data_IF_395442658151
#
_entry.id   IF_395442658151
#
_cell.length_a   1.000
_cell.length_b   1.000
_cell.length_c   1.000
_cell.angle_alpha   90.00
_cell.angle_beta   90.00
_cell.angle_gamma   90.00
#
_symmetry.space_group_name_H-M   'P 1'
#
loop_
_entity.id
_entity.type
_entity.pdbx_description
1 polymer ?
#
# COMPACT_ATOMS: atom_id res chain seq x y z
N UNK A 1 -46.89 -5.78 -29.06
CA UNK A 1 -46.10 -5.49 -28.09
C UNK A 1 -45.12 -6.07 -27.48
N UNK A 2 -44.78 -5.07 -26.50
CA UNK A 2 -43.32 -4.78 -26.57
C UNK A 2 -42.74 -5.72 -25.34
N UNK A 3 -41.21 -5.90 -26.08
CA UNK A 3 -40.69 -7.06 -25.52
C UNK A 3 -39.85 -6.41 -23.94
N UNK A 4 -39.79 -6.54 -22.85
CA UNK A 4 -39.62 -6.60 -21.58
C UNK A 4 -38.50 -6.75 -21.38
N UNK A 5 -37.46 -5.83 -21.93
CA UNK A 5 -36.10 -5.48 -21.29
C UNK A 5 -36.05 -5.50 -20.10
N UNK A 6 -35.28 -6.57 -19.31
CA UNK A 6 -34.46 -6.77 -18.14
C UNK A 6 -33.88 -5.74 -17.96
N UNK A 7 -33.11 -4.73 -17.43
CA UNK A 7 -32.38 -4.36 -17.02
C UNK A 7 -30.82 -4.76 -16.63
N UNK A 8 -30.14 -4.89 -17.48
CA UNK A 8 -28.83 -5.50 -17.12
C UNK A 8 -28.50 -5.47 -15.57
N UNK A 9 -27.97 -6.57 -15.05
CA UNK A 9 -27.19 -6.57 -13.71
C UNK A 9 -26.34 -5.50 -13.50
N UNK A 10 -26.56 -4.47 -12.64
CA UNK A 10 -25.41 -3.75 -12.20
C UNK A 10 -23.91 -4.92 -12.22
N UNK A 11 -22.88 -3.94 -13.08
CA UNK A 11 -21.59 -4.67 -13.17
C UNK A 11 -20.62 -4.09 -12.06
N UNK A 12 -20.52 -4.76 -11.16
CA UNK A 12 -19.90 -4.81 -9.89
C UNK A 12 -18.64 -4.91 -9.45
N UNK A 13 -18.29 -5.35 -11.16
CA UNK A 13 -17.13 -5.62 -11.15
C UNK A 13 -15.77 -4.95 -11.56
N UNK A 14 -16.43 -3.62 -12.49
CA UNK A 14 -15.63 -2.36 -12.96
C UNK A 14 -15.62 -1.39 -11.30
N UNK A 15 -16.79 -1.49 -10.15
CA UNK A 15 -17.06 -0.93 -9.10
C UNK A 15 -15.40 -1.42 -8.37
N UNK A 16 -15.22 -2.38 -8.40
CA UNK A 16 -14.73 -3.55 -7.52
C UNK A 16 -12.99 -3.68 -8.02
N UNK A 17 -12.94 -3.22 -9.19
CA UNK A 17 -11.58 -2.75 -10.08
C UNK A 17 -11.16 -1.19 -9.47
N UNK A 18 -12.27 -0.04 -9.58
CA UNK A 18 -12.10 1.15 -9.06
C UNK A 18 -11.71 1.17 -7.84
N UNK A 19 -12.10 0.42 -6.35
CA UNK A 19 -11.68 0.36 -4.90
C UNK A 19 -10.51 -0.45 -5.02
N UNK A 20 -10.42 -1.28 -5.57
CA UNK A 20 -8.73 -1.93 -5.83
C UNK A 20 -7.68 -0.44 -6.31
N UNK A 21 -8.08 -0.20 -6.95
CA UNK A 21 -6.96 1.41 -7.28
C UNK A 21 -6.69 2.50 -6.46
N UNK A 22 -7.72 2.33 -5.89
CA UNK A 22 -8.15 3.58 -4.69
C UNK A 22 -7.13 2.79 -3.63
N UNK A 23 -7.46 1.87 -3.24
CA UNK A 23 -7.01 1.21 -1.60
C UNK A 23 -5.44 1.03 -2.61
N UNK A 24 -4.56 0.75 -3.58
CA UNK A 24 -3.51 0.83 -4.18
C UNK A 24 -2.70 1.89 -3.42
N UNK A 25 -3.47 3.27 -4.28
CA UNK A 25 -2.77 4.53 -4.11
C UNK A 25 -2.68 5.23 -2.59
N UNK A 26 -3.55 4.21 -1.87
CA UNK A 26 -3.71 4.50 -0.36
C UNK A 26 -2.09 4.47 0.23
N UNK A 27 -2.28 2.98 -0.49
CA UNK A 27 -0.66 1.73 0.34
C UNK A 27 0.65 2.93 -0.05
N UNK A 28 0.50 3.02 -1.22
CA UNK A 28 1.69 3.71 -1.97
C UNK A 28 1.69 5.25 -0.97
N UNK A 29 1.12 5.72 -0.93
CA UNK A 29 1.07 7.01 -0.57
C UNK A 29 1.90 6.60 1.22
N UNK A 30 0.70 5.74 1.76
CA UNK A 30 1.78 5.52 3.57
C UNK A 30 2.76 4.82 3.17
N UNK A 31 3.23 4.18 2.14
CA UNK A 31 4.76 3.32 1.58
C UNK A 31 5.81 4.40 2.10
N UNK A 32 5.31 5.16 0.72
CA UNK A 32 6.28 6.91 0.82
C UNK A 32 6.70 7.52 1.95
N UNK A 33 5.39 7.94 2.92
CA UNK A 33 5.33 8.48 4.01
C UNK A 33 6.21 7.41 4.90
N UNK A 34 6.29 6.60 5.26
CA UNK A 34 6.94 5.56 5.90
C UNK A 34 8.65 5.50 5.87
N UNK A 35 8.78 5.68 4.75
CA UNK A 35 10.12 5.49 4.04
C UNK A 35 10.95 6.99 4.42
N UNK A 36 9.72 8.33 4.43
CA UNK A 36 10.69 9.35 5.36
C UNK A 36 10.95 9.32 6.08
N UNK A 37 9.94 8.96 7.11
CA UNK A 37 9.93 8.88 8.84
C UNK A 37 10.86 7.85 8.95
N UNK A 38 11.33 6.60 8.15
CA UNK A 38 12.68 5.80 8.43
C UNK A 38 14.28 6.96 7.90
N UNK A 39 13.70 7.40 7.10
CA UNK A 39 15.18 8.48 6.71
C UNK A 39 15.65 9.37 7.60
N UNK A 40 14.44 9.74 8.12
CA UNK A 40 14.48 11.18 9.43
C UNK A 40 15.14 10.97 10.26
N UNK A 41 14.80 9.07 10.98
CA UNK A 41 14.94 8.70 12.25
C UNK A 41 15.97 8.18 12.31
N UNK A 42 16.86 7.69 11.14
CA UNK A 42 18.11 6.88 10.62
C UNK A 42 19.47 8.70 10.69
N UNK A 43 18.98 9.75 10.43
CA UNK A 43 19.41 11.08 10.59
C UNK A 43 19.51 11.31 12.25
N UNK A 44 18.72 11.07 13.00
CA UNK A 44 18.69 11.52 14.37
C UNK A 44 19.46 10.80 14.90
N UNK A 45 19.52 9.47 14.31
CA UNK A 45 20.35 8.28 15.49
C UNK A 45 21.81 8.28 15.24
N UNK A 46 22.17 8.85 13.87
CA UNK A 46 23.77 9.27 13.60
C UNK A 46 24.11 10.85 14.58
N UNK A 47 22.77 11.52 14.39
CA UNK A 47 23.54 12.94 15.28
C UNK A 47 23.36 12.45 17.09
N UNK A 48 22.67 11.36 17.23
CA UNK A 48 22.86 11.54 18.64
C UNK A 48 24.07 10.13 19.36
N UNK A 49 24.13 9.69 18.40
CA UNK A 49 24.96 8.16 18.77
C UNK A 49 26.27 8.50 19.68
N UNK A 50 26.77 9.26 19.28
CA UNK A 50 28.01 9.98 20.25
C UNK A 50 27.76 10.47 21.59
N UNK A 51 26.74 11.08 21.81
CA UNK A 51 26.67 11.78 23.05
C UNK A 51 25.19 11.34 23.83
N UNK A 52 24.29 10.81 23.08
CA UNK A 52 23.16 10.29 23.75
C UNK A 52 22.93 8.44 22.95
N UNK A 53 23.49 7.71 23.23
CA UNK A 53 23.29 6.49 22.59
C UNK A 53 22.28 5.52 22.97
N UNK A 54 21.66 5.87 23.99
CA UNK A 54 20.33 5.63 24.54
C UNK A 54 19.10 5.75 23.37
N UNK A 55 19.16 7.29 23.22
CA UNK A 55 17.89 7.74 22.26
C UNK A 55 18.30 7.44 21.33
N UNK A 56 19.87 7.22 20.59
CA UNK A 56 20.17 7.14 19.23
C UNK A 56 19.29 5.53 18.75
N UNK A 57 19.68 4.46 19.92
CA UNK A 57 19.15 3.36 20.12
C UNK A 57 17.44 3.44 19.94
N UNK A 58 17.09 4.07 20.35
CA UNK A 58 15.00 4.45 20.33
C UNK A 58 15.06 4.70 18.67
N UNK A 59 15.17 5.79 18.37
CA UNK A 59 15.33 6.23 16.82
C UNK A 59 16.03 5.03 15.58
N UNK A 60 17.01 4.22 15.79
CA UNK A 60 16.94 3.31 15.22
C UNK A 60 16.10 2.10 15.32
N UNK A 61 15.46 2.25 16.39
CA UNK A 61 14.43 0.93 16.68
C UNK A 61 13.12 1.45 15.84
N UNK A 62 12.54 2.72 15.84
CA UNK A 62 11.79 3.25 15.26
C UNK A 62 11.90 3.15 13.62
N UNK A 63 12.91 3.89 13.45
CA UNK A 63 13.60 3.40 12.14
C UNK A 63 13.14 2.17 11.32
N UNK A 64 13.96 0.75 11.69
CA UNK A 64 13.66 -0.19 11.50
C UNK A 64 12.41 -0.64 11.11
N UNK A 65 11.22 -0.66 12.09
CA UNK A 65 9.61 -0.49 11.99
C UNK A 65 9.23 0.02 10.81
N UNK A 66 9.54 1.28 11.03
CA UNK A 66 8.73 2.11 9.91
C UNK A 66 9.04 1.66 8.42
N UNK A 67 10.42 1.06 8.33
CA UNK A 67 10.92 0.08 6.67
C UNK A 67 10.05 -0.98 7.08
N UNK A 68 9.97 -1.65 7.86
CA UNK A 68 9.25 -3.16 8.03
C UNK A 68 7.78 -2.66 7.17
N UNK A 69 7.53 -1.75 7.65
CA UNK A 69 6.04 -1.72 7.08
C UNK A 69 5.71 -1.27 6.02
N UNK A 70 6.37 0.21 5.63
CA UNK A 70 6.71 0.09 4.26
C UNK A 70 6.91 -1.02 3.19
N UNK A 71 7.87 -1.59 3.16
CA UNK A 71 7.76 -2.85 2.74
C UNK A 71 6.54 -3.71 2.79
N UNK A 72 5.86 -3.92 3.74
CA UNK A 72 4.10 -4.75 3.57
C UNK A 72 3.44 -3.94 3.14
N UNK A 73 3.76 -3.00 3.14
CA UNK A 73 2.31 -2.41 2.28
C UNK A 73 2.67 -2.04 1.06
N UNK A 74 4.08 -2.00 0.50
CA UNK A 74 4.31 -2.52 -1.03
C UNK A 74 4.03 -3.86 -1.37
N UNK A 75 4.50 -4.79 -0.66
CA UNK A 75 4.17 -6.48 -0.45
C UNK A 75 2.37 -6.68 -0.75
N UNK A 76 1.67 -5.19 -0.03
CA UNK A 76 0.00 -5.47 -0.08
C UNK A 76 -0.11 -4.77 -1.61
N UNK A 77 0.05 -3.82 -2.45
CA UNK A 77 -0.01 -3.53 -3.64
C UNK A 77 0.20 -4.41 -4.29
N UNK A 78 1.42 -5.19 -4.52
CA UNK A 78 1.67 -6.36 -5.26
C UNK A 78 0.70 -7.35 -5.38
N UNK A 79 0.28 -8.16 -4.28
CA UNK A 79 -0.74 -8.66 -4.64
C UNK A 79 -2.12 -8.12 -4.89
N UNK A 80 -2.63 -6.81 -4.61
CA UNK A 80 -3.70 -6.49 -4.78
C UNK A 80 -3.54 -6.10 -6.56
N UNK A 81 -2.55 -6.08 -6.75
CA UNK A 81 -1.84 -5.29 -8.79
C UNK A 81 -2.06 -7.10 -9.64
N UNK A 82 -1.51 -7.82 -8.58
CA UNK A 82 -1.50 -9.51 -9.37
C UNK A 82 -2.72 -10.27 -9.60
N UNK A 83 -3.99 -9.59 -7.88
CA UNK A 83 -5.63 -10.27 -8.36
C UNK A 83 -6.22 -9.61 -9.72
N UNK A 84 -6.13 -8.35 -9.30
CA UNK A 84 -6.62 -7.57 -10.63
C UNK A 84 -6.09 -7.60 -12.27
N UNK A 85 -4.87 -8.76 -12.24
CA UNK A 85 -4.76 -9.04 -13.34
C UNK A 85 -5.63 -10.32 -13.94
N UNK A 86 -5.44 -11.38 -12.41
CA UNK A 86 -6.17 -13.06 -12.95
C UNK A 86 -7.08 -12.45 -13.57
N UNK A 87 -8.15 -11.99 -12.47
CA UNK A 87 -9.49 -12.00 -12.61
C UNK A 87 -9.64 -11.19 -13.80
N UNK A 88 -9.22 -10.40 -14.53
CA UNK A 88 -9.23 -9.71 -15.63
C UNK A 88 -9.01 -11.12 -17.03
N UNK A 89 -8.37 -11.80 -16.81
CA UNK A 89 -7.83 -12.93 -17.52
C UNK A 89 -9.16 -13.85 -17.44
N UNK A 90 -9.88 -14.43 -16.29
CA UNK A 90 -10.91 -15.11 -16.19
C UNK A 90 -12.48 -14.49 -17.00
N UNK A 91 -12.58 -13.22 -16.88
CA UNK A 91 -13.45 -12.51 -17.73
C UNK A 91 -13.05 -12.82 -19.69
N UNK A 92 -12.65 -13.34 -19.73
CA UNK A 92 -12.07 -13.07 -21.38
C UNK A 92 -12.07 -14.65 -22.00
N UNK A 93 -12.96 -15.73 -21.45
CA UNK A 93 -13.25 -17.03 -21.42
C UNK A 93 -14.84 -17.10 -21.57
#
# INVERSE_FOLDING_TARGET
>A
MTAKTTPPAPDNSAELSGHMAEMSDILIAQARELNMIFTAMTGQTKKNLANWPGIARSYAHLAIRAQANCRASLEAVARVERAARTGRDDDAD
#
